data_IF_340117776693
#
_entry.id   IF_340117776693
#
_cell.length_a   1.000
_cell.length_b   1.000
_cell.length_c   1.000
_cell.angle_alpha   90.00
_cell.angle_beta   90.00
_cell.angle_gamma   90.00
#
_symmetry.space_group_name_H-M   'P 1'
#
loop_
_entity.id
_entity.type
_entity.pdbx_description
1 polymer ?
#
# COMPACT_ATOMS: atom_id res chain seq x y z
N UNK A 1 -0.45 24.28 8.83
CA UNK A 1 0.01 22.66 9.27
C UNK A 1 -1.53 21.75 8.80
N UNK A 2 -2.48 22.79 8.65
CA UNK A 2 -3.90 22.22 8.52
C UNK A 2 -4.42 21.22 7.02
N UNK A 3 -3.32 21.92 6.92
CA UNK A 3 -4.25 21.22 4.85
C UNK A 3 -3.49 19.67 4.27
N UNK A 4 -1.97 19.29 4.90
CA UNK A 4 -2.16 17.87 4.93
C UNK A 4 -2.67 16.68 5.56
N UNK A 5 -3.15 17.02 6.85
CA UNK A 5 -4.49 16.43 7.55
C UNK A 5 -5.53 16.20 7.14
N UNK A 6 -5.89 17.31 6.85
CA UNK A 6 -7.41 17.64 6.40
C UNK A 6 -7.57 17.00 5.28
N UNK A 7 -6.79 16.96 4.61
CA UNK A 7 -6.98 16.21 2.83
C UNK A 7 -6.73 14.78 3.33
N UNK A 8 -5.71 14.13 4.18
CA UNK A 8 -5.73 13.12 4.23
C UNK A 8 -6.90 12.39 5.44
N UNK A 9 -7.61 12.81 6.02
CA UNK A 9 -8.80 12.71 6.78
C UNK A 9 -10.05 12.81 5.87
N UNK A 10 -10.05 13.99 4.63
CA UNK A 10 -11.11 13.45 3.85
C UNK A 10 -10.62 12.72 2.94
N UNK A 11 -9.77 11.84 2.47
CA UNK A 11 -9.74 10.56 1.13
C UNK A 11 -9.86 9.19 2.82
N UNK A 12 -9.69 9.16 3.84
CA UNK A 12 -9.54 8.21 4.40
C UNK A 12 -11.13 7.00 4.24
N UNK A 13 -11.63 8.07 4.45
CA UNK A 13 -13.35 7.51 4.39
C UNK A 13 -13.62 6.73 2.98
N UNK A 14 -12.94 6.79 2.05
CA UNK A 14 -13.15 6.53 1.00
C UNK A 14 -12.27 5.63 0.40
N UNK A 15 -11.37 5.22 1.06
CA UNK A 15 -9.70 4.52 1.27
C UNK A 15 -10.31 3.44 2.12
N UNK A 16 -10.68 3.55 3.54
CA UNK A 16 -11.78 2.56 4.03
C UNK A 16 -12.50 1.16 3.33
N UNK A 17 -13.52 2.38 2.42
CA UNK A 17 -14.20 1.71 1.71
C UNK A 17 -13.76 0.47 1.20
N UNK A 18 -12.91 1.07 0.10
CA UNK A 18 -11.79 0.24 -0.86
C UNK A 18 -11.08 -0.75 -0.38
N UNK A 19 -10.40 -0.36 0.71
CA UNK A 19 -10.00 -1.80 1.66
C UNK A 19 -10.72 -3.16 2.24
N UNK A 20 -11.94 -2.25 2.79
CA UNK A 20 -12.81 -3.13 2.93
C UNK A 20 -13.77 -3.97 1.70
N UNK A 21 -13.88 -3.40 0.49
CA UNK A 21 -13.90 -3.32 -0.71
C UNK A 21 -12.81 -4.87 -1.02
N UNK A 22 -11.40 -4.96 -1.03
CA UNK A 22 -10.66 -5.23 -1.95
C UNK A 22 -10.56 -6.28 -0.61
N UNK A 23 -10.94 -6.49 0.57
CA UNK A 23 -10.88 -8.13 1.48
C UNK A 23 -12.13 -8.88 1.18
N UNK A 24 -13.06 -8.35 0.87
CA UNK A 24 -14.60 -9.03 0.61
C UNK A 24 -14.23 -9.32 -1.18
N UNK A 25 -13.76 -8.95 -1.92
CA UNK A 25 -14.13 -9.02 -3.52
C UNK A 25 -12.73 -9.93 -3.69
N UNK A 26 -11.44 -9.80 -3.12
CA UNK A 26 -10.46 -10.66 -3.21
C UNK A 26 -10.49 -12.21 -3.47
N UNK A 27 -11.61 -12.91 -3.23
CA UNK A 27 -11.41 -14.34 -3.99
C UNK A 27 -12.39 -14.34 -5.58
N UNK A 28 -12.83 -13.50 -5.91
CA UNK A 28 -13.96 -13.44 -6.86
C UNK A 28 -12.60 -12.63 -7.62
N UNK A 29 -11.76 -11.62 -7.31
CA UNK A 29 -10.63 -11.03 -8.09
C UNK A 29 -9.77 -11.65 -8.49
N UNK A 30 -9.45 -13.09 -7.67
CA UNK A 30 -8.29 -14.40 -7.82
C UNK A 30 -9.13 -14.76 -8.87
N UNK A 31 -10.15 -15.53 -8.57
CA UNK A 31 -11.07 -16.64 -9.87
C UNK A 31 -10.62 -15.68 -11.08
N UNK A 32 -10.91 -14.37 -11.64
CA UNK A 32 -10.97 -13.96 -12.54
C UNK A 32 -9.62 -13.71 -13.23
N UNK A 33 -8.60 -13.67 -12.10
CA UNK A 33 -7.35 -14.15 -12.77
C UNK A 33 -7.01 -14.94 -13.09
N UNK A 34 -7.18 -16.37 -12.57
CA UNK A 34 -7.32 -17.12 -13.20
C UNK A 34 -7.68 -17.29 -14.93
N UNK A 35 -8.62 -16.85 -15.29
CA UNK A 35 -9.25 -16.75 -16.48
C UNK A 35 -8.42 -15.60 -17.16
N UNK A 36 -8.10 -14.72 -16.56
CA UNK A 36 -7.64 -13.28 -17.82
C UNK A 36 -6.06 -13.12 -16.96
N UNK A 37 -5.66 -14.35 -16.66
CA UNK A 37 -3.69 -13.91 -15.89
C UNK A 37 -3.54 -13.27 -14.84
N UNK A 38 -2.32 -12.93 -14.47
CA UNK A 38 -2.16 -12.70 -13.12
C UNK A 38 -2.54 -11.22 -13.08
N UNK A 39 -2.81 -10.12 -13.76
CA UNK A 39 -2.85 -8.44 -13.40
C UNK A 39 -4.29 -8.99 -13.67
N UNK A 40 -5.26 -7.83 -12.94
CA UNK A 40 -5.96 -7.18 -12.95
C UNK A 40 -6.53 -6.43 -14.30
N UNK A 41 -7.45 -6.92 -15.06
CA UNK A 41 -8.47 -5.94 -15.90
C UNK A 41 -8.63 -4.53 -15.84
N UNK A 42 -8.20 -3.31 -16.27
CA UNK A 42 -8.80 -2.09 -16.10
C UNK A 42 -8.79 -1.60 -14.78
N UNK A 43 -10.10 -0.82 -14.61
CA UNK A 43 -10.39 -0.41 -13.24
C UNK A 43 -10.06 -1.66 -12.17
N UNK A 44 -10.09 -2.55 -12.18
CA UNK A 44 -10.02 -3.55 -11.47
C UNK A 44 -8.21 -3.84 -10.46
N UNK A 45 -7.51 -3.22 -11.42
CA UNK A 45 -5.57 -3.16 -11.21
C UNK A 45 -6.18 -2.24 -10.03
N UNK A 46 -7.23 -1.27 -9.53
CA UNK A 46 -7.05 -0.52 -8.06
C UNK A 46 -7.31 -1.35 -6.98
N UNK A 47 -7.24 -2.94 -7.26
CA UNK A 47 -7.34 -3.85 -6.10
C UNK A 47 -6.31 -4.34 -6.01
N UNK A 48 -5.54 -4.51 -6.54
CA UNK A 48 -3.67 -4.96 -6.98
C UNK A 48 -2.99 -3.88 -7.20
N UNK A 49 -1.51 -4.74 -6.45
CA UNK A 49 0.04 -4.18 -6.90
C UNK A 49 0.38 -3.30 -8.12
N UNK A 50 0.86 -2.31 -8.12
CA UNK A 50 1.45 -1.63 -9.61
C UNK A 50 2.44 -2.00 -10.38
N UNK A 51 3.15 -2.34 -8.89
CA UNK A 51 5.00 -2.58 -8.68
C UNK A 51 4.75 -4.70 -9.12
N UNK A 52 3.68 -5.04 -9.05
CA UNK A 52 3.97 -6.69 -9.02
C UNK A 52 2.32 -6.93 -9.93
N UNK A 53 2.51 -8.25 -10.41
CA UNK A 53 1.00 -8.79 -10.56
C UNK A 53 0.76 -9.96 -9.33
N UNK A 54 -0.68 -10.49 -9.40
CA UNK A 54 -0.91 -11.40 -7.75
C UNK A 54 0.05 -12.35 -7.72
N UNK A 55 0.84 -12.60 -8.67
CA UNK A 55 1.80 -13.31 -8.31
C UNK A 55 3.11 -12.99 -7.95
N UNK A 56 2.90 -12.04 -7.32
CA UNK A 56 3.92 -11.20 -6.32
C UNK A 56 4.86 -11.16 -5.62
N UNK A 57 3.89 -12.39 -4.47
CA UNK A 57 4.53 -12.89 -3.55
C UNK A 57 5.73 -13.63 -3.78
N UNK A 58 5.52 -14.30 -4.86
CA UNK A 58 6.51 -15.03 -5.30
C UNK A 58 8.04 -14.62 -6.22
N UNK A 59 7.91 -13.39 -6.63
CA UNK A 59 8.85 -12.74 -6.77
C UNK A 59 9.62 -11.76 -5.90
N UNK A 60 8.87 -11.52 -4.93
CA UNK A 60 9.30 -10.59 -4.31
C UNK A 60 9.62 -11.80 -2.89
N UNK A 61 9.65 -12.72 -2.92
CA UNK A 61 10.11 -14.19 -2.11
C UNK A 61 9.40 -13.80 -0.29
N UNK A 62 8.53 -13.77 -0.46
CA UNK A 62 7.06 -13.61 0.43
C UNK A 62 7.23 -14.93 1.00
N UNK A 63 7.40 -15.08 2.61
CA UNK A 63 7.29 -16.17 3.13
C UNK A 63 5.67 -17.13 2.93
N UNK A 64 5.14 -18.18 2.45
CA UNK A 64 4.44 -19.06 2.26
C UNK A 64 4.19 -18.77 0.99
N UNK A 65 4.52 -18.05 0.10
CA UNK A 65 4.58 -18.18 -1.46
C UNK A 65 4.91 -18.94 -2.02
N UNK A 66 4.69 -19.86 -3.51
CA UNK A 66 5.30 -20.12 -4.10
C UNK A 66 5.03 -20.92 -5.31
N UNK A 67 6.32 -20.79 -6.25
CA UNK A 67 6.01 -21.03 -7.69
C UNK A 67 5.29 -22.08 -8.53
N UNK A 68 5.06 -22.23 -9.17
CA UNK A 68 4.70 -23.77 -10.04
C UNK A 68 3.07 -24.13 -9.51
N UNK A 69 2.28 -23.23 -8.87
CA UNK A 69 0.69 -23.59 -8.33
C UNK A 69 -0.11 -23.15 -9.64
N UNK A 70 -1.03 -24.16 -9.25
CA UNK A 70 -2.35 -24.16 -10.15
C UNK A 70 -3.79 -24.39 -9.34
N UNK A 71 -4.93 -24.48 -10.37
CA UNK A 71 -6.12 -24.28 -9.97
C UNK A 71 -6.71 -23.50 -7.97
N UNK A 72 -7.27 -24.16 -7.25
CA UNK A 72 -7.12 -23.71 -6.08
C UNK A 72 -5.83 -22.80 -5.15
N UNK A 73 -5.09 -23.39 -5.40
CA UNK A 73 -3.58 -23.37 -4.66
C UNK A 73 -3.23 -22.11 -5.17
N UNK A 74 -3.50 -21.55 -6.61
CA UNK A 74 -2.86 -20.57 -7.13
C UNK A 74 -4.12 -19.39 -6.48
N UNK A 75 -5.02 -19.97 -6.89
CA UNK A 75 -6.55 -18.97 -6.46
C UNK A 75 -6.21 -18.81 -5.08
N UNK A 76 -5.91 -19.38 -4.06
CA UNK A 76 -5.91 -18.83 -2.86
C UNK A 76 -4.74 -18.24 -2.47
N UNK A 77 -3.31 -18.25 -3.25
CA UNK A 77 -2.17 -17.62 -3.01
C UNK A 77 -3.03 -15.93 -3.36
N UNK A 78 -3.21 -15.80 -4.68
CA UNK A 78 -3.52 -14.49 -4.99
C UNK A 78 -4.63 -13.95 -4.70
N UNK A 79 -5.62 -14.48 -3.36
CA UNK A 79 -6.51 -14.24 -3.23
C UNK A 79 -6.09 -13.36 -1.70
N UNK A 80 -4.71 -14.23 -1.12
CA UNK A 80 -3.88 -13.49 0.10
C UNK A 80 -2.69 -12.69 -0.52
N UNK A 81 -2.29 -12.41 -1.90
CA UNK A 81 -1.84 -11.96 -2.32
C UNK A 81 -2.84 -10.13 -2.22
N UNK A 82 -3.93 -10.01 -2.72
CA UNK A 82 -5.21 -9.06 -2.87
C UNK A 82 -4.89 -8.52 -1.21
N UNK A 83 -5.80 -8.98 -0.65
CA UNK A 83 -5.81 -9.24 0.79
C UNK A 83 -4.54 -8.61 1.75
N UNK A 84 -2.99 -8.92 0.94
CA UNK A 84 -2.25 -8.73 1.28
C UNK A 84 -1.88 -7.07 1.67
N UNK A 85 -2.50 -6.99 0.29
CA UNK A 85 -1.97 -5.04 -0.59
C UNK A 85 -3.37 -4.77 -0.41
N UNK A 86 -4.29 -4.20 -0.12
CA UNK A 86 -5.77 -4.22 -0.15
C UNK A 86 -5.69 -2.71 -0.98
N UNK A 87 -6.51 -2.46 -2.04
CA UNK A 87 -6.72 -1.53 -2.62
C UNK A 87 -5.33 -0.06 -2.71
N UNK A 88 -4.19 -1.30 -3.37
CA UNK A 88 -2.78 -0.72 -3.48
C UNK A 88 -2.97 0.08 -4.65
N UNK A 89 -3.45 -0.64 -6.46
CA UNK A 89 -3.63 0.38 -7.09
C UNK A 89 -4.68 1.93 -6.78
N UNK A 90 -5.68 1.79 -6.04
CA UNK A 90 -6.19 2.83 -5.34
C UNK A 90 -5.86 3.85 -4.94
N UNK A 91 -4.61 3.97 -3.99
CA UNK A 91 -3.74 4.37 -3.22
C UNK A 91 -2.66 4.85 -3.74
N UNK A 92 -2.40 4.70 -4.74
CA UNK A 92 -1.13 4.85 -5.97
C UNK A 92 -1.71 6.31 -6.66
N UNK A 93 -2.42 5.55 -7.53
CA UNK A 93 -3.11 6.21 -8.78
C UNK A 93 -3.80 7.41 -8.20
N UNK A 94 -5.06 7.05 -7.43
CA UNK A 94 -5.78 8.14 -7.10
C UNK A 94 -5.80 9.27 -6.10
N UNK A 95 -5.14 8.22 -4.95
CA UNK A 95 -5.00 9.16 -3.73
C UNK A 95 -3.72 9.53 -3.60
N UNK A 96 -2.55 8.78 -4.09
CA UNK A 96 -1.08 9.21 -4.42
C UNK A 96 -0.99 10.50 -4.66
N UNK A 97 0.37 11.06 -4.50
CA UNK A 97 0.58 12.18 -4.78
C UNK A 97 1.97 12.15 -5.89
N UNK A 98 1.71 12.91 -7.14
CA UNK A 98 3.05 12.75 -7.97
C UNK A 98 4.37 12.51 -7.42
N UNK A 99 5.10 11.35 -7.83
CA UNK A 99 6.46 11.90 -7.65
C UNK A 99 7.74 12.47 -8.44
N UNK A 100 7.03 12.99 -9.54
CA UNK A 100 8.04 14.28 -10.21
C UNK A 100 7.41 15.26 -9.47
N UNK A 101 9.23 15.84 -9.50
CA UNK A 101 9.14 17.07 -8.76
C UNK A 101 9.11 17.34 -7.37
N UNK A 102 8.59 15.91 -6.79
CA UNK A 102 8.15 16.51 -5.51
C UNK A 102 9.35 16.09 -4.72
N UNK A 103 9.66 17.03 -3.56
CA UNK A 103 10.90 16.89 -2.48
C UNK A 103 10.54 16.94 -1.10
N UNK A 104 11.04 16.64 -0.15
CA UNK A 104 11.16 16.52 1.28
C UNK A 104 11.50 18.05 1.49
N UNK A 105 10.63 18.52 2.40
CA UNK A 105 10.62 20.09 2.85
C UNK A 105 11.29 20.12 4.33
N UNK A 106 11.02 18.87 4.68
CA UNK A 106 11.07 18.72 6.68
C UNK A 106 10.96 17.78 6.74
N UNK A 107 12.14 16.95 7.78
CA UNK A 107 11.39 15.90 8.14
C UNK A 107 12.36 15.35 9.35
N UNK A 108 11.90 14.79 10.61
CA UNK A 108 13.04 14.24 11.53
C UNK A 108 13.11 12.80 10.61
N UNK A 109 13.95 12.94 9.73
CA UNK A 109 14.49 11.37 9.21
C UNK A 109 15.42 10.94 10.07
N UNK A 110 14.81 9.74 10.87
CA UNK A 110 15.83 9.11 11.90
C UNK A 110 16.29 8.20 10.93
N UNK A 111 17.05 7.98 11.22
CA UNK A 111 18.59 7.01 10.56
C UNK A 111 17.45 6.07 10.45
N UNK A 112 16.74 5.60 11.59
CA UNK A 112 15.79 4.52 11.68
C UNK A 112 14.92 4.60 10.47
N UNK A 113 14.16 3.82 9.88
CA UNK A 113 13.34 3.65 8.45
C UNK A 113 12.37 3.49 9.25
N UNK A 114 12.02 2.93 10.40
CA UNK A 114 10.95 2.77 11.25
C UNK A 114 10.13 3.77 12.38
N UNK A 115 10.82 4.92 11.86
CA UNK A 115 10.80 6.27 12.55
C UNK A 115 10.29 7.15 11.58
N UNK A 116 9.31 7.56 10.77
CA UNK A 116 9.96 8.36 9.98
C UNK A 116 8.97 9.86 10.65
N UNK A 117 9.04 11.20 10.00
CA UNK A 117 8.38 12.42 10.29
C UNK A 117 8.56 12.90 9.05
N UNK A 118 7.61 13.74 8.09
CA UNK A 118 8.48 14.14 7.07
C UNK A 118 6.98 15.19 6.37
N UNK A 119 7.30 16.04 5.85
CA UNK A 119 6.49 17.10 4.73
C UNK A 119 7.18 17.07 3.30
N UNK A 120 6.63 16.60 2.61
CA UNK A 120 6.81 16.73 1.22
C UNK A 120 6.49 18.10 0.21
N UNK A 121 6.65 17.88 -0.04
CA UNK A 121 6.12 19.33 -1.15
C UNK A 121 6.17 18.84 -2.90
N UNK A 122 5.03 19.02 -3.54
CA UNK A 122 4.80 18.84 -5.00
C UNK A 122 5.72 19.69 -5.47
N UNK A 123 5.87 19.48 -6.97
CA UNK A 123 6.30 20.87 -8.28
C UNK A 123 5.23 21.41 -7.94
N UNK A 124 4.38 21.36 -7.62
CA UNK A 124 2.97 22.87 -7.63
C UNK A 124 3.03 23.55 -6.15
N UNK A 125 3.74 23.10 -5.07
CA UNK A 125 3.83 24.05 -4.09
C UNK A 125 2.71 22.97 -3.12
N UNK A 126 1.82 22.08 -3.50
CA UNK A 126 1.34 20.79 -2.54
C UNK A 126 1.97 20.05 -1.54
N UNK A 127 1.49 20.54 -0.24
CA UNK A 127 1.44 19.87 0.64
C UNK A 127 1.53 18.19 0.96
N UNK A 128 2.18 17.36 1.39
CA UNK A 128 1.88 16.49 2.07
C UNK A 128 2.48 15.89 2.94
N UNK A 129 2.34 14.95 3.96
CA UNK A 129 3.02 14.38 5.56
C UNK A 129 2.88 13.01 5.34
N UNK A 130 4.03 12.33 6.18
CA UNK A 130 4.12 10.88 6.26
C UNK A 130 4.91 10.80 7.94
N UNK A 131 4.14 10.01 8.16
CA UNK A 131 3.81 9.62 9.89
C UNK A 131 3.86 8.13 9.85
N UNK A 132 5.70 7.84 9.92
CA UNK A 132 5.04 6.02 10.35
C UNK A 132 6.35 5.67 11.83
N UNK A 133 5.77 4.56 12.36
CA UNK A 133 6.04 4.62 13.64
C UNK A 133 5.93 3.22 13.73
N UNK A 134 7.26 2.04 14.02
CA UNK A 134 7.03 1.39 14.99
C UNK A 134 7.16 1.28 16.49
N UNK A 135 6.18 1.02 17.02
CA UNK A 135 6.09 0.98 18.30
C UNK A 135 6.10 -0.14 19.64
N UNK A 136 7.42 -0.42 19.50
CA UNK A 136 7.53 -1.75 20.72
C UNK A 136 6.49 -2.25 21.75
N UNK A 137 6.83 -3.06 20.91
CA UNK A 137 5.22 -4.22 22.26
C UNK A 137 6.10 -5.17 23.28
N UNK A 138 5.16 -5.60 24.26
CA UNK A 138 5.95 -6.79 24.73
C UNK A 138 6.79 -8.16 23.86
N UNK A 139 7.05 -8.96 24.40
CA UNK A 139 7.04 -10.28 23.35
C UNK A 139 7.69 -10.82 22.44
N UNK A 140 8.55 -8.97 21.78
CA UNK A 140 9.08 -9.39 20.45
C UNK A 140 8.02 -8.86 19.49
N UNK A 141 6.58 -8.19 19.94
CA UNK A 141 6.04 -7.74 19.19
C UNK A 141 5.97 -5.74 18.68
N UNK A 142 5.47 -5.81 17.77
CA UNK A 142 5.48 -4.24 17.82
C UNK A 142 4.39 -3.48 16.99
N UNK A 143 3.70 -2.36 17.56
CA UNK A 143 2.73 -2.00 16.55
C UNK A 143 3.13 -0.91 15.92
N UNK A 144 2.63 -1.33 13.91
CA UNK A 144 3.18 -0.69 12.98
C UNK A 144 2.10 0.53 12.49
N UNK A 145 2.36 1.24 12.82
CA UNK A 145 1.63 2.36 12.52
C UNK A 145 2.30 3.37 11.34
N UNK A 146 1.36 4.01 10.08
CA UNK A 146 1.83 4.32 9.29
C UNK A 146 0.79 5.06 8.57
N UNK A 147 0.76 6.29 8.55
CA UNK A 147 -0.01 7.54 8.27
C UNK A 147 0.35 8.53 7.13
N UNK A 148 -0.27 9.24 5.82
CA UNK A 148 0.34 9.99 5.46
C UNK A 148 0.48 9.65 4.10
N UNK A 149 1.67 10.18 3.47
CA UNK A 149 1.98 9.68 2.01
C UNK A 149 3.07 8.90 2.06
N UNK A 150 3.45 8.08 1.35
CA UNK A 150 5.19 7.34 1.41
C UNK A 150 5.86 7.76 0.75
N UNK A 151 6.97 8.23 1.40
CA UNK A 151 8.26 8.78 0.07
C UNK A 151 8.87 7.29 -0.53
N UNK A 152 7.91 6.84 -1.02
CA UNK A 152 8.26 5.54 -2.02
C UNK A 152 7.24 5.60 -3.69
N UNK A 153 7.74 5.42 -4.26
CA UNK A 153 7.18 5.38 -5.71
C UNK A 153 7.33 3.82 -6.15
N UNK A 154 6.07 3.19 -6.12
CA UNK A 154 5.92 2.24 -6.09
C UNK A 154 5.66 1.51 -7.65
N UNK A 155 5.25 2.17 -8.16
CA UNK A 155 4.60 2.75 -9.89
C UNK A 155 5.56 3.87 -10.85
N UNK A 156 6.39 3.96 -9.57
CA UNK A 156 7.54 5.23 -10.70
C UNK A 156 6.49 6.16 -10.75
N UNK A 157 5.58 6.17 -10.46
CA UNK A 157 4.25 7.77 -10.68
C UNK A 157 4.26 8.27 -9.77
N UNK A 158 3.55 7.86 -8.76
CA UNK A 158 2.60 8.09 -7.39
C UNK A 158 3.68 8.01 -6.42
N UNK A 159 3.33 8.52 -5.17
CA UNK A 159 3.70 8.48 -3.46
C UNK A 159 2.64 8.32 -3.04
N UNK A 160 2.93 6.62 -2.39
CA UNK A 160 1.59 5.97 -2.19
C UNK A 160 0.86 6.79 -0.89
N UNK A 161 -0.48 6.38 -0.63
CA UNK A 161 -1.27 6.70 0.17
C UNK A 161 -1.49 5.91 1.29
N UNK A 162 -0.79 5.68 2.88
CA UNK A 162 -1.13 4.88 3.35
C UNK A 162 -1.79 4.76 4.65
N UNK A 163 -2.45 3.99 5.29
CA UNK A 163 -3.31 3.86 6.34
C UNK A 163 -3.15 2.44 6.88
N UNK A 164 -2.08 2.04 7.89
CA UNK A 164 -1.48 0.94 8.30
C UNK A 164 -1.89 1.42 10.18
N UNK A 165 -2.06 -0.15 10.86
CA UNK A 165 -2.52 -0.17 12.28
C UNK A 165 -2.40 -1.67 11.82
N UNK A 166 -1.07 -2.43 12.96
CA UNK A 166 -1.18 -3.57 12.70
C UNK A 166 -0.17 -3.77 13.82
N UNK A 167 -0.27 -5.05 14.40
CA UNK A 167 0.89 -5.69 15.18
C UNK A 167 1.71 -6.62 14.07
N UNK A 168 2.82 -6.61 14.55
CA UNK A 168 4.06 -7.06 13.85
C UNK A 168 5.11 -7.65 15.30
N UNK A 169 5.40 -9.08 14.52
CA UNK A 169 6.67 -9.64 14.84
C UNK A 169 8.37 -9.00 14.51
N UNK A 170 8.95 -8.50 15.67
CA UNK A 170 10.45 -8.18 15.54
C UNK A 170 11.55 -9.23 14.81
#
# INVERSE_FOLDING_TARGET
>A
MIWPVARYLAYLPVNLAFVLAAYLLSPLLAALSLMTGPRLPGALQWFSTLDANLDGGVSQRVNGYRAGLSGWRLWWQRTCWICRNPAHGWQSELLGMPAAGSTLIKGVLSYDPNQQLYLMETAKGVRFFCWKRDQPLFGGIYLKLWFGWVNKSYDGRNHHYAFQIGPKRA
#
